data_IF_814094465035
#
_entry.id   IF_814094465035
#
_cell.length_a   1.000
_cell.length_b   1.000
_cell.length_c   1.000
_cell.angle_alpha   90.00
_cell.angle_beta   90.00
_cell.angle_gamma   90.00
#
_symmetry.space_group_name_H-M   'P 1'
#
loop_
_entity.id
_entity.type
_entity.pdbx_description
1 polymer ?
#
# COMPACT_ATOMS: atom_id res chain seq x y z
N UNK A 1 -18.25 16.93 15.78
CA UNK A 1 -17.73 15.70 14.84
C UNK A 1 -16.80 15.60 16.17
N UNK A 2 -16.65 14.01 16.88
CA UNK A 2 -15.61 13.90 17.56
C UNK A 2 -14.36 13.37 16.76
N UNK A 3 -12.76 13.49 17.22
CA UNK A 3 -11.94 13.22 16.15
C UNK A 3 -11.49 11.61 15.90
N UNK A 4 -11.43 11.35 14.88
CA UNK A 4 -10.84 9.75 14.50
C UNK A 4 -10.03 9.57 15.35
N UNK A 5 -9.91 8.18 15.97
CA UNK A 5 -9.16 7.85 16.50
C UNK A 5 -8.19 6.57 15.96
N UNK A 6 -6.94 6.79 15.54
CA UNK A 6 -6.30 5.89 14.60
C UNK A 6 -5.26 4.89 15.70
N UNK A 7 -5.48 3.51 15.28
CA UNK A 7 -4.27 2.55 16.19
C UNK A 7 -3.49 2.35 14.85
N UNK A 8 -2.02 2.35 15.22
CA UNK A 8 -1.24 1.42 14.23
C UNK A 8 -0.28 0.32 14.98
N UNK A 9 -0.56 -0.86 13.78
CA UNK A 9 -0.21 -1.92 13.78
C UNK A 9 0.99 -1.98 12.93
N UNK A 10 2.39 -2.16 13.66
CA UNK A 10 3.64 -2.37 13.25
C UNK A 10 4.32 -0.81 13.38
N UNK A 11 5.73 -0.83 13.40
CA UNK A 11 6.18 0.21 14.05
C UNK A 11 7.62 0.93 12.96
N UNK A 12 7.64 -0.11 12.13
CA UNK A 12 8.61 0.35 10.34
C UNK A 12 8.28 1.59 10.25
N UNK A 13 9.35 2.11 9.33
CA UNK A 13 9.83 3.27 8.68
C UNK A 13 8.41 3.81 8.65
N UNK A 14 7.45 3.11 7.66
CA UNK A 14 6.29 3.73 6.99
C UNK A 14 4.99 4.59 8.35
N UNK A 15 5.16 3.54 9.27
CA UNK A 15 4.54 3.88 10.94
C UNK A 15 5.16 5.08 11.43
N UNK A 16 6.75 5.56 11.18
CA UNK A 16 7.45 6.81 11.55
C UNK A 16 6.74 7.51 11.07
N UNK A 17 6.46 8.03 9.60
CA UNK A 17 6.63 8.46 8.40
C UNK A 17 4.71 9.55 9.13
N UNK A 18 4.05 8.39 8.76
CA UNK A 18 2.44 8.34 9.28
C UNK A 18 2.20 9.39 10.98
N UNK A 19 3.07 8.93 11.41
CA UNK A 19 2.87 9.33 13.08
C UNK A 19 3.63 11.10 12.64
N UNK A 20 4.87 10.92 11.99
CA UNK A 20 5.27 12.45 11.91
C UNK A 20 3.98 13.34 11.03
N UNK A 21 3.27 12.64 9.89
CA UNK A 21 2.42 13.53 9.08
C UNK A 21 1.05 13.81 9.90
N UNK A 22 0.59 12.75 10.56
CA UNK A 22 -0.28 13.28 11.63
C UNK A 22 -0.25 14.29 12.55
N UNK A 23 0.85 14.48 13.32
CA UNK A 23 0.97 15.39 14.44
C UNK A 23 1.65 16.68 13.48
N UNK A 24 2.21 16.78 12.19
CA UNK A 24 2.40 18.33 11.50
C UNK A 24 0.94 18.38 10.88
N UNK A 25 -0.31 17.91 11.09
CA UNK A 25 -1.47 18.25 10.67
C UNK A 25 -2.18 18.51 12.10
N UNK A 26 -1.75 18.54 12.93
CA UNK A 26 -2.70 18.52 14.66
C UNK A 26 -3.00 17.36 14.76
N UNK A 27 -3.26 16.43 14.72
CA UNK A 27 -3.62 14.67 14.55
C UNK A 27 -3.11 13.94 15.29
N UNK A 28 -3.60 13.05 16.43
CA UNK A 28 -2.26 12.04 17.27
C UNK A 28 -2.50 10.80 17.06
N UNK A 29 -2.21 9.62 17.19
CA UNK A 29 -2.32 8.21 17.07
C UNK A 29 -2.70 8.01 18.35
N UNK A 30 -3.44 7.06 18.91
CA UNK A 30 -4.39 7.01 19.69
C UNK A 30 -3.96 5.93 20.12
N UNK A 31 -3.17 4.34 19.47
CA UNK A 31 -2.86 3.48 20.08
C UNK A 31 -1.70 2.49 18.86
N UNK A 32 -0.88 1.94 19.69
CA UNK A 32 -0.30 1.31 18.54
C UNK A 32 0.37 -0.30 19.24
N UNK A 33 0.08 -1.24 18.25
CA UNK A 33 0.61 -2.74 18.69
C UNK A 33 2.24 -3.35 17.38
N UNK A 34 2.18 -3.84 17.97
CA UNK A 34 3.99 -4.62 16.96
C UNK A 34 3.64 -5.71 17.88
N UNK A 35 4.18 -6.76 16.69
CA UNK A 35 3.97 -8.07 17.35
C UNK A 35 5.47 -8.41 18.52
N UNK A 36 6.51 -7.41 18.00
CA UNK A 36 7.69 -7.16 19.54
C UNK A 36 7.24 -6.13 20.25
N UNK A 37 6.69 -6.29 21.50
CA UNK A 37 6.33 -5.10 22.24
C UNK A 37 6.98 -3.95 22.74
N UNK A 38 8.52 -4.25 22.95
CA UNK A 38 9.62 -3.12 23.41
C UNK A 38 9.27 -2.62 22.14
N UNK A 39 9.40 -2.63 20.62
CA UNK A 39 9.00 -2.35 19.30
C UNK A 39 8.33 -0.64 19.73
N UNK A 40 6.83 -1.41 20.29
CA UNK A 40 5.87 -0.76 20.46
C UNK A 40 5.46 0.43 21.48
N UNK A 41 6.53 0.29 22.35
CA UNK A 41 6.91 0.73 23.84
C UNK A 41 7.57 1.78 23.37
N UNK A 42 9.10 1.52 22.71
CA UNK A 42 9.69 2.64 22.12
C UNK A 42 8.78 3.75 20.93
N UNK A 43 8.04 3.27 20.35
CA UNK A 43 7.15 3.78 19.11
C UNK A 43 6.29 4.50 20.02
N UNK A 44 5.37 3.93 21.11
CA UNK A 44 4.90 5.22 21.96
C UNK A 44 5.18 6.28 22.43
N UNK A 45 6.38 5.82 23.13
CA UNK A 45 6.97 7.04 23.99
C UNK A 45 7.65 8.25 23.22
N UNK A 46 8.02 8.24 21.78
CA UNK A 46 8.96 8.72 20.66
C UNK A 46 7.62 9.39 20.18
N UNK A 47 6.72 8.90 20.34
CA UNK A 47 5.32 9.81 20.02
C UNK A 47 4.13 10.60 20.59
N UNK A 48 4.23 9.59 22.05
CA UNK A 48 3.53 10.23 23.13
C UNK A 48 2.28 9.90 22.79
N UNK A 49 2.44 8.25 22.30
CA UNK A 49 1.04 6.80 22.44
C UNK A 49 0.98 7.09 23.85
N UNK A 50 -0.26 6.97 24.45
CA UNK A 50 -1.06 6.57 25.29
C UNK A 50 -0.92 5.26 25.40
N UNK A 51 -1.85 4.82 24.64
CA UNK A 51 -1.65 3.63 24.41
C UNK A 51 -0.93 2.55 23.86
N UNK A 52 -0.52 1.66 24.33
CA UNK A 52 0.47 0.81 23.95
C UNK A 52 -0.04 -0.89 23.95
N UNK A 53 -0.51 -1.55 23.13
CA UNK A 53 -0.83 -3.25 23.35
C UNK A 53 0.10 -4.19 23.45
N UNK A 54 0.00 -4.98 24.79
CA UNK A 54 0.99 -5.57 24.93
C UNK A 54 0.59 -7.14 24.12
N UNK A 55 -0.49 -7.25 23.95
CA UNK A 55 -1.25 -8.30 22.82
C UNK A 55 -2.19 -7.20 21.80
N UNK A 56 -1.29 -7.33 20.64
CA UNK A 56 -2.02 -6.05 19.02
C UNK A 56 -3.35 -6.64 18.65
N UNK A 57 -3.85 -8.10 19.35
CA UNK A 57 -4.93 -8.62 18.81
C UNK A 57 -5.73 -7.82 19.45
N UNK A 58 -5.78 -6.94 20.69
CA UNK A 58 -6.85 -6.60 21.96
C UNK A 58 -7.00 -5.29 20.86
N UNK A 59 -6.25 -4.89 19.63
CA UNK A 59 -6.73 -3.17 19.16
C UNK A 59 -7.67 -3.56 18.49
N UNK A 60 -8.03 -4.91 17.70
CA UNK A 60 -9.14 -4.91 16.84
C UNK A 60 -10.29 -5.07 17.70
N UNK A 61 -10.52 -5.31 18.54
CA UNK A 61 -11.56 -4.91 19.67
C UNK A 61 -11.62 -4.16 20.77
N UNK A 62 -10.84 -3.14 20.77
CA UNK A 62 -10.89 -1.64 21.07
C UNK A 62 -12.22 -0.85 20.87
N UNK A 63 -13.06 -0.54 21.54
CA UNK A 63 -14.34 -0.22 21.22
C UNK A 63 -14.24 1.48 21.10
N UNK A 64 -12.79 2.04 21.13
CA UNK A 64 -12.51 3.48 21.16
C UNK A 64 -11.23 3.69 20.02
N UNK A 65 -11.01 2.72 19.39
CA UNK A 65 -10.55 2.42 17.69
C UNK A 65 -11.20 2.54 16.90
N UNK A 66 -11.33 3.20 15.88
CA UNK A 66 -12.20 3.92 14.56
C UNK A 66 -11.12 2.99 13.69
N UNK A 67 -10.23 3.48 13.34
CA UNK A 67 -9.57 3.09 12.12
C UNK A 67 -7.79 2.42 12.36
N UNK A 68 -7.59 1.61 11.96
CA UNK A 68 -6.60 0.91 12.08
C UNK A 68 -5.33 0.92 10.94
N UNK A 69 -4.60 1.83 11.02
CA UNK A 69 -3.32 1.89 10.11
C UNK A 69 -2.39 0.56 10.12
N UNK A 70 -2.79 -0.54 8.95
CA UNK A 70 -1.54 -2.14 8.57
C UNK A 70 -0.93 -1.17 7.98
N UNK A 71 0.71 -1.34 8.80
CA UNK A 71 2.13 -1.05 8.25
C UNK A 71 2.63 -2.31 8.29
N UNK A 72 1.94 -3.50 7.97
CA UNK A 72 2.87 -4.88 8.23
C UNK A 72 3.25 -5.54 6.94
N UNK A 73 4.26 -6.60 7.08
CA UNK A 73 4.48 -7.15 5.54
C UNK A 73 3.42 -7.63 5.01
N UNK A 74 3.34 -7.45 3.52
CA UNK A 74 2.46 -7.60 2.86
C UNK A 74 1.50 -9.51 2.71
N UNK A 75 2.35 -9.97 2.82
CA UNK A 75 1.91 -11.61 2.78
C UNK A 75 0.86 -11.90 4.34
N UNK A 76 1.05 -10.41 5.40
CA UNK A 76 -0.29 -10.37 6.71
C UNK A 76 -1.52 -9.28 6.59
N UNK A 77 -1.34 -8.87 5.24
CA UNK A 77 -2.44 -7.24 4.92
C UNK A 77 -3.74 -8.47 5.35
N UNK A 78 -4.00 -9.59 4.11
CA UNK A 78 -5.31 -10.11 4.10
C UNK A 78 -5.37 -10.43 5.48
N UNK A 79 -4.67 -10.99 6.48
CA UNK A 79 -5.27 -12.04 7.82
C UNK A 79 -5.52 -10.69 8.50
N UNK A 80 -5.14 -9.34 8.77
CA UNK A 80 -5.03 -8.44 10.03
C UNK A 80 -6.52 -7.14 9.12
N UNK A 81 -6.45 -6.92 7.84
CA UNK A 81 -8.05 -6.85 7.52
C UNK A 81 -9.00 -7.34 7.60
N UNK A 82 -9.11 -8.40 7.86
CA UNK A 82 -9.85 -9.34 7.80
C UNK A 82 -10.48 -9.43 9.60
N UNK A 83 -9.35 -9.20 10.37
CA UNK A 83 -9.86 -9.22 11.83
C UNK A 83 -10.23 -7.93 11.95
N UNK A 84 -9.81 -6.78 11.38
CA UNK A 84 -10.32 -5.42 11.78
C UNK A 84 -11.96 -5.78 11.08
N UNK A 85 -12.31 -6.14 9.78
CA UNK A 85 -13.34 -5.29 9.64
C UNK A 85 -14.56 -6.63 10.20
N UNK A 86 -14.14 -7.62 10.46
CA UNK A 86 -15.22 -8.49 11.57
C UNK A 86 -15.17 -7.90 13.08
N UNK A 87 -14.53 -7.19 13.26
CA UNK A 87 -14.68 -5.94 14.52
C UNK A 87 -15.13 -4.39 14.21
N UNK A 88 -15.79 -3.86 12.86
CA UNK A 88 -15.91 -3.07 12.53
C UNK A 88 -15.00 -1.98 12.36
N UNK A 89 -13.99 -2.20 12.21
CA UNK A 89 -12.57 -1.09 12.22
C UNK A 89 -12.78 -0.91 10.79
N UNK A 90 -12.52 0.61 10.44
CA UNK A 90 -12.24 1.13 9.38
C UNK A 90 -10.63 0.79 9.01
N UNK A 91 -10.30 0.78 7.26
CA UNK A 91 -8.51 0.25 7.61
C UNK A 91 -8.15 1.43 6.30
N UNK A 92 -6.73 1.79 7.15
CA UNK A 92 -5.84 2.14 6.18
C UNK A 92 -4.39 0.97 5.79
N UNK A 93 -4.53 0.59 4.88
CA UNK A 93 -3.30 -0.75 4.83
C UNK A 93 -2.28 -0.31 3.81
N UNK A 94 -1.11 -0.78 3.89
CA UNK A 94 -0.03 -0.21 3.31
C UNK A 94 -0.19 -1.02 1.95
N UNK A 95 0.09 -0.71 1.05
CA UNK A 95 1.04 -1.42 -0.58
C UNK A 95 1.44 -2.23 -0.64
N UNK A 96 1.77 -3.17 -0.87
CA UNK A 96 0.53 -3.36 -2.05
C UNK A 96 -0.82 -4.54 -0.96
N UNK A 97 -2.03 -4.02 -1.00
CA UNK A 97 -3.05 -4.09 -0.44
C UNK A 97 -3.22 -5.70 -0.25
N UNK A 98 -3.27 -6.71 -1.11
CA UNK A 98 -3.58 -7.99 -0.73
C UNK A 98 -2.24 -8.51 -2.40
N UNK A 99 -1.82 -9.97 -1.98
CA UNK A 99 -1.37 -10.77 -2.86
C UNK A 99 -1.65 -10.98 -4.01
N UNK A 100 -3.14 -10.82 -4.59
CA UNK A 100 -3.88 -10.99 -5.64
C UNK A 100 -5.26 -10.21 -5.70
N UNK A 101 -5.92 -10.04 -6.88
CA UNK A 101 -7.20 -9.86 -7.12
C UNK A 101 -8.35 -10.81 -6.25
N UNK A 102 -8.19 -11.87 -5.97
CA UNK A 102 -9.17 -12.51 -5.52
C UNK A 102 -9.25 -12.27 -3.64
N UNK A 103 -8.01 -12.00 -3.23
CA UNK A 103 -8.12 -11.87 -1.58
C UNK A 103 -8.57 -10.40 -1.61
N UNK A 104 -8.19 -9.50 -2.58
CA UNK A 104 -8.89 -8.13 -2.52
C UNK A 104 -10.42 -8.57 -3.23
N UNK A 105 -10.76 -8.61 -4.06
CA UNK A 105 -12.43 -9.17 -3.46
C UNK A 105 -13.29 -9.72 -2.35
N UNK A 106 -12.67 -10.44 -1.60
CA UNK A 106 -12.62 -11.13 -0.62
C UNK A 106 -13.05 -10.00 0.12
N UNK A 107 -12.03 -9.54 0.60
CA UNK A 107 -12.34 -8.19 1.29
C UNK A 107 -12.83 -7.02 1.27
N UNK A 108 -13.08 -6.99 -0.17
CA UNK A 108 -14.00 -6.22 -0.64
C UNK A 108 -15.36 -6.35 0.01
N UNK A 109 -15.78 -7.14 -0.53
CA UNK A 109 -17.04 -8.08 0.01
C UNK A 109 -17.48 -8.05 1.57
N UNK A 110 -16.40 -8.38 1.98
CA UNK A 110 -16.31 -8.31 3.40
C UNK A 110 -16.46 -6.83 4.20
N UNK A 111 -15.80 -6.23 3.79
CA UNK A 111 -15.78 -4.73 3.70
C UNK A 111 -17.09 -4.07 3.74
N UNK A 112 -17.97 -4.06 2.60
CA UNK A 112 -19.48 -4.01 2.71
C UNK A 112 -20.19 -4.21 3.21
N UNK A 113 -19.92 -5.76 3.61
CA UNK A 113 -20.75 -6.32 4.42
C UNK A 113 -21.09 -5.91 5.78
N UNK A 114 -19.75 -5.35 6.48
CA UNK A 114 -19.79 -4.53 7.91
C UNK A 114 -19.91 -3.70 7.72
N UNK A 115 -19.97 -3.16 6.19
CA UNK A 115 -19.95 -1.13 6.08
C UNK A 115 -18.92 -0.72 7.04
N UNK A 116 -17.63 -1.11 6.70
CA UNK A 116 -16.26 -0.69 6.94
C UNK A 116 -15.89 0.20 5.68
N UNK A 117 -14.84 0.74 5.70
CA UNK A 117 -14.28 1.48 4.74
C UNK A 117 -12.71 0.62 4.39
N UNK A 118 -12.06 0.02 3.51
CA UNK A 118 -11.00 -0.11 3.78
C UNK A 118 -10.32 0.70 2.27
N UNK A 119 -9.07 0.92 2.69
CA UNK A 119 -8.52 2.28 1.39
C UNK A 119 -6.78 1.39 1.50
N UNK A 120 -6.50 1.99 0.62
CA UNK A 120 -4.82 1.32 0.19
C UNK A 120 -4.03 2.87 0.15
N UNK A 121 -2.59 2.53 0.93
CA UNK A 121 -1.59 3.80 1.21
C UNK A 121 -1.22 4.16 -0.12
N UNK A 122 -1.94 4.39 -1.15
CA UNK A 122 -1.05 4.28 -2.91
C UNK A 122 -0.83 5.64 -2.27
N UNK A 123 0.32 6.49 -2.41
CA UNK A 123 0.58 7.98 -2.25
C UNK A 123 0.38 8.81 -3.25
N UNK A 124 0.81 7.94 -4.59
CA UNK A 124 0.74 9.10 -5.76
C UNK A 124 -0.55 9.40 -6.09
N UNK A 125 -1.69 9.02 -5.77
CA UNK A 125 -3.28 9.30 -6.03
C UNK A 125 -3.49 10.86 -5.16
N UNK A 126 -2.58 11.12 -3.55
CA UNK A 126 -2.76 12.19 -3.23
C UNK A 126 -1.83 12.96 -3.47
N UNK A 127 -0.71 13.13 -3.77
CA UNK A 127 0.57 14.11 -4.25
C UNK A 127 0.02 15.18 -5.18
N UNK A 128 0.36 16.59 -4.82
CA UNK A 128 -0.21 17.52 -5.57
C UNK A 128 0.35 17.38 -6.93
N UNK A 129 1.34 17.04 -7.23
CA UNK A 129 2.12 17.38 -8.74
C UNK A 129 1.41 16.32 -9.76
N UNK A 130 0.58 15.01 -9.17
CA UNK A 130 0.05 14.45 -9.93
C UNK A 130 -1.54 14.89 -10.76
N UNK A 131 -2.05 15.60 -9.31
CA UNK A 131 -3.57 16.08 -9.65
C UNK A 131 -3.10 17.07 -10.31
N UNK A 132 -2.16 17.87 -10.64
CA UNK A 132 -1.91 19.36 -11.29
C UNK A 132 -1.27 18.45 -12.72
N UNK A 133 -1.03 17.67 -12.92
CA UNK A 133 -0.65 16.94 -14.28
C UNK A 133 -1.66 16.52 -14.72
N UNK A 134 -2.94 15.99 -13.88
CA UNK A 134 -4.32 15.52 -14.70
C UNK A 134 -4.84 16.67 -15.17
N UNK A 135 -5.27 17.81 -14.34
CA UNK A 135 -5.41 19.13 -14.59
C UNK A 135 -4.86 19.44 -15.78
N UNK A 136 -3.71 19.46 -16.32
CA UNK A 136 -3.08 20.13 -17.57
C UNK A 136 -3.72 19.25 -18.40
N UNK A 137 -3.77 17.53 -18.65
CA UNK A 137 -3.94 16.89 -19.60
C UNK A 137 -5.53 16.87 -19.76
N UNK A 138 -6.42 17.22 -18.95
CA UNK A 138 -7.76 18.07 -19.39
C UNK A 138 -7.73 19.05 -19.69
N UNK A 139 -7.13 20.00 -19.83
CA UNK A 139 -7.20 21.17 -21.04
C UNK A 139 -6.70 20.59 -22.53
N UNK A 140 -6.47 19.94 -22.67
CA UNK A 140 -6.47 19.33 -23.83
C UNK A 140 -5.05 19.38 -24.49
N UNK A 141 -4.37 20.49 -24.05
CA UNK A 141 -3.30 21.10 -24.57
C UNK A 141 -2.16 20.29 -24.97
N UNK A 142 -1.88 19.16 -24.41
CA UNK A 142 -1.24 17.90 -25.04
C UNK A 142 -1.84 16.82 -25.87
N UNK A 143 -3.38 17.31 -26.14
CA UNK A 143 -3.83 16.13 -26.63
C UNK A 143 -4.00 15.02 -26.37
N UNK A 144 -4.44 13.85 -27.32
CA UNK A 144 -4.58 12.51 -26.49
C UNK A 144 -3.28 11.81 -26.59
N UNK A 145 -2.73 11.47 -24.54
CA UNK A 145 -2.52 10.61 -24.46
C UNK A 145 -2.28 9.26 -25.08
N UNK A 146 -1.35 9.05 -25.54
CA UNK A 146 -1.36 7.60 -26.45
C UNK A 146 -0.34 6.31 -26.05
N UNK A 147 0.80 6.94 -25.75
CA UNK A 147 1.63 6.49 -25.32
C UNK A 147 2.16 6.79 -23.88
N UNK A 148 2.28 5.98 -23.02
CA UNK A 148 3.08 6.07 -21.35
C UNK A 148 4.37 5.42 -21.22
N UNK A 149 5.10 6.11 -20.79
CA UNK A 149 6.37 4.99 -21.00
C UNK A 149 6.92 5.31 -18.88
N UNK A 150 6.62 4.26 -18.24
CA UNK A 150 7.25 4.32 -16.83
C UNK A 150 8.66 3.40 -16.77
N UNK A 151 9.39 4.15 -16.20
CA UNK A 151 10.56 3.03 -15.46
C UNK A 151 10.69 3.61 -14.20
N UNK A 152 11.01 2.55 -13.15
CA UNK A 152 11.08 2.66 -11.46
C UNK A 152 11.81 1.46 -11.49
N UNK A 153 13.20 1.86 -10.83
CA UNK A 153 14.35 1.06 -10.18
C UNK A 153 14.20 1.37 -8.50
N UNK A 154 14.83 0.47 -7.71
CA UNK A 154 14.23 0.81 -6.11
C UNK A 154 15.98 -0.51 -6.04
N UNK A 155 17.13 0.09 -6.26
CA UNK A 155 18.30 -0.84 -5.84
C UNK A 155 18.04 -0.97 -4.34
N UNK A 156 18.38 -2.58 -4.01
CA UNK A 156 18.48 -3.33 -2.48
C UNK A 156 19.39 -3.97 -2.92
N UNK A 157 20.17 -3.80 -1.99
CA UNK A 157 21.10 -4.98 -1.36
C UNK A 157 20.76 -6.27 -1.56
N UNK A 158 21.65 -7.33 -2.97
CA UNK A 158 21.26 -8.36 -3.38
C UNK A 158 21.61 -9.71 -1.72
N UNK A 159 20.72 -9.37 -1.04
CA UNK A 159 20.73 -10.59 0.31
C UNK A 159 19.10 -11.08 -0.14
N UNK A 160 19.41 -12.02 -0.67
CA UNK A 160 18.05 -13.06 -0.61
C UNK A 160 17.35 -13.58 1.00
N UNK A 161 17.95 -13.22 2.06
CA UNK A 161 16.90 -13.51 3.29
C UNK A 161 16.40 -11.80 3.55
N UNK A 162 16.88 -11.03 2.97
CA UNK A 162 15.79 -9.41 2.74
C UNK A 162 14.82 -10.03 2.04
N UNK A 163 13.91 -8.83 2.89
CA UNK A 163 12.38 -8.82 2.80
C UNK A 163 11.55 -9.14 1.14
N UNK A 164 12.62 -8.15 0.34
CA UNK A 164 12.70 -7.94 -1.25
C UNK A 164 12.62 -9.40 -1.58
N UNK A 165 13.62 -9.92 -1.54
CA UNK A 165 13.69 -11.23 -2.04
C UNK A 165 13.46 -12.66 -1.52
N UNK A 166 12.93 -12.45 -0.51
CA UNK A 166 12.23 -13.33 0.57
C UNK A 166 10.74 -14.05 -0.41
N UNK A 167 10.36 -15.08 -1.12
CA UNK A 167 9.22 -15.14 -0.86
C UNK A 167 7.38 -15.44 0.47
N UNK A 168 8.37 -15.94 1.35
CA UNK A 168 8.03 -15.73 2.19
C UNK A 168 7.39 -14.96 3.51
N UNK A 169 7.55 -13.66 2.59
CA UNK A 169 7.50 -11.92 2.59
C UNK A 169 6.70 -11.32 1.94
N UNK A 170 6.41 -11.94 0.46
CA UNK A 170 5.87 -11.63 -0.91
C UNK A 170 6.71 -10.90 -1.41
N UNK A 171 8.40 -10.76 -1.34
CA UNK A 171 8.95 -10.18 -2.22
C UNK A 171 8.37 -10.01 -3.95
N UNK A 172 9.68 -9.55 -3.91
CA UNK A 172 9.30 -9.20 -5.89
C UNK A 172 9.45 -7.90 -5.82
N UNK A 173 9.86 -7.59 -7.26
CA UNK A 173 9.76 -5.98 -7.86
C UNK A 173 8.33 -5.27 -7.86
N UNK A 174 7.43 -6.44 -8.49
CA UNK A 174 6.17 -6.30 -8.81
C UNK A 174 4.96 -5.95 -7.66
N UNK A 175 5.56 -6.39 -6.42
CA UNK A 175 4.41 -6.27 -5.30
C UNK A 175 5.18 -5.15 -4.71
N UNK A 176 6.56 -4.69 -4.22
CA UNK A 176 6.96 -3.56 -3.86
C UNK A 176 7.12 -2.60 -4.68
N UNK A 177 7.14 -2.42 -6.09
CA UNK A 177 7.42 -0.64 -7.11
C UNK A 177 6.15 -1.05 -8.33
N UNK A 178 6.05 -1.95 -8.54
CA UNK A 178 4.99 -2.39 -9.59
C UNK A 178 3.67 -1.52 -9.33
N UNK A 179 3.46 -2.05 -8.45
CA UNK A 179 1.95 -1.28 -7.86
C UNK A 179 2.06 0.06 -7.77
N UNK A 180 2.97 1.05 -7.80
CA UNK A 180 3.16 2.24 -7.91
C UNK A 180 3.41 2.99 -9.58
N UNK A 181 3.96 2.12 -10.43
CA UNK A 181 3.69 2.12 -11.72
C UNK A 181 2.41 1.69 -12.32
N UNK A 182 2.01 0.70 -12.05
CA UNK A 182 0.80 0.28 -12.41
C UNK A 182 -0.12 1.38 -12.20
N UNK A 183 0.02 1.85 -10.87
CA UNK A 183 -1.07 3.16 -10.35
C UNK A 183 -1.07 4.46 -11.11
N UNK A 184 0.28 4.77 -11.63
CA UNK A 184 0.41 5.70 -12.02
C UNK A 184 -0.31 5.56 -14.06
N UNK A 185 -0.16 4.56 -14.16
CA UNK A 185 -0.38 4.31 -15.50
C UNK A 185 -1.74 4.38 -15.79
N UNK A 186 -2.78 3.70 -14.75
CA UNK A 186 -4.12 3.48 -14.37
C UNK A 186 -4.52 5.06 -14.21
N UNK A 187 -3.92 5.66 -13.78
CA UNK A 187 -4.53 7.52 -13.55
C UNK A 187 -4.52 8.10 -14.80
N UNK A 188 -3.55 8.08 -15.60
CA UNK A 188 -3.26 8.91 -16.83
C UNK A 188 -3.84 7.90 -17.93
N UNK A 189 -4.22 6.43 -17.95
CA UNK A 189 -4.82 5.60 -18.76
C UNK A 189 -6.66 6.51 -18.93
N UNK A 190 -7.22 6.29 -20.30
CA UNK A 190 -8.67 6.40 -20.25
C UNK A 190 -9.43 5.39 -19.59
N UNK A 191 -9.11 4.21 -19.85
CA UNK A 191 -9.88 2.73 -19.27
C UNK A 191 -8.28 2.01 -18.61
N UNK A 192 -8.70 0.78 -18.30
CA UNK A 192 -8.41 -0.18 -17.75
C UNK A 192 -7.61 -1.04 -19.01
N UNK A 193 -6.41 -1.39 -18.88
CA UNK A 193 -5.33 -2.11 -20.10
C UNK A 193 -6.53 -3.65 -20.01
N UNK A 194 -6.43 -4.03 -21.14
CA UNK A 194 -7.54 -5.29 -21.24
C UNK A 194 -6.10 -6.36 -22.07
N UNK A 195 -5.13 -5.81 -22.82
CA UNK A 195 -4.02 -6.37 -23.22
C UNK A 195 -2.82 -6.13 -22.69
N UNK A 196 -2.43 -7.32 -22.12
CA UNK A 196 -0.63 -7.87 -21.29
C UNK A 196 0.01 -7.89 -21.90
N UNK A 197 1.50 -8.03 -22.36
CA UNK A 197 2.69 -8.70 -22.36
C UNK A 197 3.74 -8.63 -20.98
N UNK A 198 3.86 -9.92 -20.85
CA UNK A 198 4.89 -9.54 -19.50
C UNK A 198 6.12 -10.40 -19.72
N UNK A 199 7.47 -9.83 -19.43
CA UNK A 199 8.62 -10.78 -19.34
C UNK A 199 9.33 -10.66 -17.76
N UNK A 200 9.67 -11.56 -17.27
CA UNK A 200 10.33 -11.52 -15.36
C UNK A 200 11.92 -12.06 -15.82
N UNK A 201 12.56 -11.65 -14.91
CA UNK A 201 13.72 -12.02 -14.34
C UNK A 201 13.63 -12.64 -13.22
N UNK A 202 13.57 -13.71 -12.68
CA UNK A 202 13.85 -14.27 -11.01
C UNK A 202 14.84 -14.02 -10.26
N UNK A 203 14.98 -13.45 -9.45
CA UNK A 203 16.09 -13.64 -8.11
C UNK A 203 16.02 -15.20 -8.12
N UNK A 204 17.05 -15.68 -7.60
CA UNK A 204 17.93 -17.12 -7.20
C UNK A 204 16.79 -17.51 -6.09
N UNK A 205 15.98 -17.28 -5.29
CA UNK A 205 14.67 -17.09 -4.25
C UNK A 205 13.07 -17.65 -5.40
N UNK A 206 13.23 -16.68 -7.04
CA UNK A 206 12.08 -17.37 -7.50
C UNK A 206 11.58 -16.24 -7.43
N UNK A 207 11.59 -15.42 -6.63
CA UNK A 207 10.48 -13.27 -6.51
C UNK A 207 11.16 -13.05 -7.87
N UNK A 208 10.44 -12.09 -8.37
CA UNK A 208 10.76 -11.47 -9.63
C UNK A 208 11.31 -10.06 -9.18
N UNK A 209 12.55 -10.38 -9.34
CA UNK A 209 13.63 -8.92 -9.27
C UNK A 209 13.40 -8.05 -10.69
N UNK A 210 13.16 -8.37 -11.69
CA UNK A 210 12.86 -7.52 -12.32
C UNK A 210 12.02 -8.06 -13.43
N UNK A 211 10.95 -7.10 -13.84
CA UNK A 211 9.95 -6.79 -15.06
C UNK A 211 9.30 -6.42 -15.49
N UNK A 212 9.52 -6.70 -17.07
CA UNK A 212 8.60 -5.43 -18.26
C UNK A 212 7.32 -6.16 -18.67
N UNK A 213 6.92 -4.79 -18.69
CA UNK A 213 5.24 -4.83 -19.31
C UNK A 213 4.82 -4.12 -20.38
N UNK A 214 4.10 -4.60 -21.36
CA UNK A 214 3.33 -4.26 -22.62
C UNK A 214 2.24 -4.16 -22.07
N UNK A 215 1.41 -3.05 -22.47
CA UNK A 215 0.13 -2.79 -21.82
C UNK A 215 -0.55 -1.96 -22.83
N UNK A 216 -2.14 -2.05 -23.04
CA UNK A 216 -3.07 -1.68 -24.04
C UNK A 216 -4.19 -1.65 -23.55
N UNK A 217 -4.94 -0.54 -23.63
CA UNK A 217 -6.62 -0.48 -23.69
C UNK A 217 -7.48 -0.80 -24.55
N UNK A 218 -8.72 -0.84 -24.58
CA UNK A 218 -9.73 -0.78 -25.67
C UNK A 218 -9.80 0.65 -26.44
N UNK A 219 -9.57 1.58 -26.02
CA UNK A 219 -9.26 3.04 -26.86
C UNK A 219 -7.53 3.27 -27.49
N UNK A 220 -6.95 2.20 -27.37
CA UNK A 220 -5.49 2.38 -28.18
C UNK A 220 -4.62 2.77 -27.52
N UNK A 221 -4.54 3.32 -26.39
CA UNK A 221 -4.06 3.57 -26.02
C UNK A 221 -2.65 2.53 -24.89
N UNK A 222 -1.22 3.15 -25.50
CA UNK A 222 -0.28 1.73 -24.97
C UNK A 222 0.39 2.42 -24.00
N UNK A 223 1.19 1.37 -23.21
CA UNK A 223 2.00 1.39 -21.58
C UNK A 223 3.56 0.84 -21.64
N UNK A 224 4.33 0.99 -21.53
CA UNK A 224 5.56 0.17 -21.02
C UNK A 224 6.29 0.14 -19.59
N UNK A 225 6.43 -0.72 -18.83
CA UNK A 225 6.80 -0.07 -17.19
C UNK A 225 8.14 -1.49 -17.73
N UNK A 226 9.05 -0.96 -17.05
CA UNK A 226 10.21 -1.35 -16.75
C UNK A 226 10.43 -1.31 -15.35
N UNK A 227 10.60 -2.34 -14.82
CA UNK A 227 11.02 -2.25 -13.16
C UNK A 227 11.95 -3.67 -12.85
N UNK A 228 13.15 -2.77 -11.44
CA UNK A 228 14.49 -3.39 -11.21
C UNK A 228 14.57 -2.75 -9.66
N UNK A 229 15.08 -4.17 -8.74
CA UNK A 229 15.67 -4.49 -7.61
C UNK A 229 16.76 -4.23 -7.76
N UNK A 230 17.42 -4.87 -8.65
CA UNK A 230 19.09 -4.55 -8.28
C UNK A 230 19.16 -4.59 -10.06
#
# INVERSE_FOLDING_TARGET
>A
MRDINWAVLGTGVIANEMAVALKKNGKNIYAVGNRTYEKAVAFGEKYGIGKVYTDYNEMFTDRDVDVIYITTPHNTHKKFMKQAIENGKHILVEKSITLNSDELNEMAELADKNHVIIGESITIYHMPIYKKLKEILETGVLGKVNLITMNFGSFKEYDMNNRFFNPDLAGGAMLDIGVYALSFIRWFMDSKPDQLLSQVKSAPTGVDEQAGLLLMNKEGQMATVMLSLH
#
